data_IF_105952484384
#
_entry.id   IF_105952484384
#
_cell.length_a   1.000
_cell.length_b   1.000
_cell.length_c   1.000
_cell.angle_alpha   90.00
_cell.angle_beta   90.00
_cell.angle_gamma   90.00
#
_symmetry.space_group_name_H-M   'P 1'
#
loop_
_entity.id
_entity.type
_entity.pdbx_description
1 polymer ?
#
# COMPACT_ATOMS: atom_id res chain seq x y z
N UNK A 1 13.94 11.17 13.28
CA UNK A 1 12.36 11.70 12.12
C UNK A 1 13.36 11.12 10.87
N UNK A 2 12.43 10.64 10.40
CA UNK A 2 13.13 9.86 9.26
C UNK A 2 12.82 10.59 8.33
N UNK A 3 13.73 10.14 7.41
CA UNK A 3 14.63 11.23 6.24
C UNK A 3 13.72 10.84 4.88
N UNK A 4 13.13 12.05 3.83
CA UNK A 4 12.20 11.64 2.95
C UNK A 4 13.43 11.88 1.86
N UNK A 5 14.23 11.44 2.00
CA UNK A 5 14.85 11.11 0.69
C UNK A 5 14.83 10.13 -0.66
N UNK A 6 14.64 10.80 -1.68
CA UNK A 6 13.85 10.47 -3.13
C UNK A 6 14.39 9.05 -3.20
N UNK A 7 15.76 9.18 -3.38
CA UNK A 7 15.97 7.33 -3.88
C UNK A 7 16.63 6.87 -2.50
N UNK A 8 16.38 6.95 -1.19
CA UNK A 8 16.28 5.96 -0.31
C UNK A 8 15.04 5.62 -0.15
N UNK A 9 13.96 6.41 -0.09
CA UNK A 9 12.20 5.44 -0.60
C UNK A 9 12.28 4.47 -1.35
N UNK A 10 12.62 5.31 -3.02
CA UNK A 10 12.08 4.01 -4.09
C UNK A 10 13.14 2.65 -3.76
N UNK A 11 14.64 3.00 -3.31
CA UNK A 11 15.46 1.56 -3.21
C UNK A 11 14.23 0.91 -1.81
N UNK A 12 13.80 1.31 -0.86
CA UNK A 12 12.71 0.63 -0.01
C UNK A 12 10.98 0.67 -0.08
N UNK A 13 10.75 0.87 -1.44
CA UNK A 13 9.36 0.96 -2.35
C UNK A 13 9.44 -0.58 -2.74
N UNK A 14 8.35 -0.98 -2.72
CA UNK A 14 7.71 -2.34 -3.73
C UNK A 14 8.15 -1.76 -5.17
N UNK A 15 8.62 -1.15 -5.72
CA UNK A 15 9.13 -0.51 -7.14
C UNK A 15 10.34 -0.62 -7.37
N UNK A 16 11.48 -0.66 -6.36
CA UNK A 16 12.78 -0.82 -6.40
C UNK A 16 13.10 -1.84 -7.52
N UNK A 17 12.88 -3.02 -7.90
CA UNK A 17 13.30 -3.47 -9.13
C UNK A 17 12.84 -3.45 -10.42
N UNK A 18 11.87 -2.47 -10.64
CA UNK A 18 11.26 -1.91 -11.63
C UNK A 18 12.21 -0.71 -11.76
N UNK A 19 12.12 -0.14 -10.88
CA UNK A 19 13.61 1.45 -11.06
C UNK A 19 14.41 1.05 -11.35
N UNK A 20 14.85 -0.32 -10.80
CA UNK A 20 16.35 -0.55 -11.05
C UNK A 20 16.37 -0.92 -12.93
N UNK A 21 15.85 -0.74 -13.68
CA UNK A 21 15.58 -1.30 -14.94
C UNK A 21 15.47 0.10 -15.74
N UNK A 22 14.78 1.04 -15.41
CA UNK A 22 15.11 2.73 -15.73
C UNK A 22 16.24 3.14 -16.11
N UNK A 23 16.15 3.88 -17.86
CA UNK A 23 17.24 4.62 -17.88
C UNK A 23 18.15 5.56 -16.72
N UNK A 24 18.95 5.88 -16.55
CA UNK A 24 19.57 7.23 -15.95
C UNK A 24 18.74 8.25 -16.12
N UNK A 25 18.29 8.98 -16.86
CA UNK A 25 17.78 9.93 -17.45
C UNK A 25 16.47 9.81 -17.11
N UNK A 26 15.97 8.83 -16.81
CA UNK A 26 14.26 8.52 -16.37
C UNK A 26 14.54 8.55 -14.92
N UNK A 27 15.05 7.53 -13.98
CA UNK A 27 16.07 7.75 -12.88
C UNK A 27 15.94 9.12 -12.06
N UNK A 28 16.71 10.16 -12.74
CA UNK A 28 16.80 11.21 -12.72
C UNK A 28 15.68 12.74 -12.39
N UNK A 29 14.67 12.08 -13.36
CA UNK A 29 13.37 12.55 -13.59
C UNK A 29 12.77 12.16 -12.22
N UNK A 30 12.84 10.96 -12.19
CA UNK A 30 12.05 10.04 -10.89
C UNK A 30 12.22 11.16 -9.61
N UNK A 31 13.65 10.81 -9.43
CA UNK A 31 14.30 11.22 -8.34
C UNK A 31 13.62 13.12 -7.98
N UNK A 32 13.41 13.74 -9.23
CA UNK A 32 12.58 14.92 -9.15
C UNK A 32 11.67 15.03 -8.99
N UNK A 33 10.57 14.39 -9.48
CA UNK A 33 9.42 14.42 -8.90
C UNK A 33 8.79 13.66 -7.96
N UNK A 34 9.72 13.06 -7.14
CA UNK A 34 9.68 12.04 -5.91
C UNK A 34 9.95 13.83 -4.88
N UNK A 35 11.26 14.85 -5.06
CA UNK A 35 11.48 15.56 -4.53
C UNK A 35 10.04 16.92 -4.33
N UNK A 36 9.50 17.09 -5.67
CA UNK A 36 8.19 17.51 -5.37
C UNK A 36 6.88 17.21 -4.68
N UNK A 37 7.23 16.21 -5.07
CA UNK A 37 5.66 15.20 -4.13
C UNK A 37 5.78 15.06 -2.31
N UNK A 38 7.24 14.85 -2.56
CA UNK A 38 7.37 15.43 -0.96
C UNK A 38 7.01 16.38 -0.28
N UNK A 39 7.56 17.49 -0.77
CA UNK A 39 7.68 19.12 -0.90
C UNK A 39 6.03 19.43 -0.39
N UNK A 40 5.06 18.87 -1.67
CA UNK A 40 3.80 19.27 -1.59
C UNK A 40 2.74 18.54 -0.76
N UNK A 41 3.62 17.33 -0.01
CA UNK A 41 2.66 16.45 0.62
C UNK A 41 3.71 16.42 2.62
N UNK A 42 4.22 17.89 2.61
CA UNK A 42 5.04 17.44 4.11
C UNK A 42 4.09 17.38 5.30
N UNK A 43 2.58 17.31 4.95
CA UNK A 43 1.40 16.98 6.02
C UNK A 43 1.67 15.98 6.56
N UNK A 44 1.70 15.03 5.49
CA UNK A 44 1.59 13.48 5.44
C UNK A 44 2.94 12.83 6.01
N UNK A 45 4.37 13.81 6.01
CA UNK A 45 6.06 13.23 6.28
C UNK A 45 5.88 13.11 7.63
N UNK A 46 5.18 12.07 8.32
CA UNK A 46 5.92 11.49 10.04
C UNK A 46 6.34 10.26 9.58
N UNK A 47 7.08 10.17 11.06
CA UNK A 47 7.82 8.98 11.18
C UNK A 47 6.52 7.39 11.08
N UNK A 48 5.41 7.80 10.96
CA UNK A 48 4.82 6.74 11.03
C UNK A 48 4.58 6.29 9.39
N UNK A 49 4.16 7.17 8.80
CA UNK A 49 3.91 7.18 7.36
C UNK A 49 5.13 6.60 6.35
N UNK A 50 5.95 6.58 6.82
CA UNK A 50 7.21 6.79 5.70
C UNK A 50 7.27 5.24 5.27
N UNK A 51 6.90 4.24 5.77
CA UNK A 51 7.21 3.00 4.58
C UNK A 51 5.44 3.04 3.65
N UNK A 52 4.46 4.06 4.28
CA UNK A 52 3.33 4.12 2.85
C UNK A 52 3.52 4.60 2.01
N UNK A 53 4.13 6.08 2.71
CA UNK A 53 4.75 7.59 1.21
C UNK A 53 6.07 6.31 0.66
N UNK A 54 7.03 6.23 1.03
CA UNK A 54 7.23 4.91 0.33
C UNK A 54 6.98 4.47 -1.30
N UNK A 55 5.77 3.49 -0.89
CA UNK A 55 5.14 3.14 -1.92
C UNK A 55 4.42 4.02 -2.54
N UNK A 56 3.80 5.00 -1.93
CA UNK A 56 2.50 5.78 -2.40
C UNK A 56 3.00 6.95 -2.81
N UNK A 57 3.91 7.73 -3.30
CA UNK A 57 4.89 8.50 -3.79
C UNK A 57 5.92 7.81 -5.15
N UNK A 58 6.40 6.91 -4.76
CA UNK A 58 7.24 6.39 -5.82
C UNK A 58 5.79 5.85 -7.26
N UNK A 59 4.92 5.11 -6.51
CA UNK A 59 3.89 4.88 -7.79
C UNK A 59 3.64 5.83 -8.60
N UNK A 60 2.86 7.40 -7.38
CA UNK A 60 2.72 8.14 -8.13
C UNK A 60 3.76 9.22 -8.92
N UNK A 61 4.91 9.12 -8.47
CA UNK A 61 5.82 9.69 -9.32
C UNK A 61 6.00 9.17 -10.58
N UNK A 62 6.17 7.63 -10.93
CA UNK A 62 6.45 7.13 -11.73
C UNK A 62 5.27 6.76 -12.42
N UNK A 63 4.09 6.73 -12.40
CA UNK A 63 2.84 7.02 -13.30
C UNK A 63 2.68 8.48 -14.16
N UNK A 64 3.28 9.43 -13.16
CA UNK A 64 3.86 10.65 -13.82
C UNK A 64 5.03 11.31 -14.92
N UNK A 65 6.03 10.37 -14.28
CA UNK A 65 7.01 10.55 -15.41
C UNK A 65 6.92 9.57 -16.72
N UNK A 66 6.23 8.37 -16.58
CA UNK A 66 5.58 7.39 -17.35
C UNK A 66 4.63 8.52 -18.22
N UNK A 67 4.01 9.11 -17.88
CA UNK A 67 3.23 10.30 -19.08
C UNK A 67 3.91 11.11 -19.50
N UNK A 68 4.75 12.21 -19.00
CA UNK A 68 5.70 12.70 -19.56
C UNK A 68 6.39 12.27 -20.46
N UNK A 69 6.86 11.18 -20.68
CA UNK A 69 7.85 9.81 -21.65
C UNK A 69 6.53 9.50 -22.56
N UNK A 70 5.34 9.98 -22.77
CA UNK A 70 4.33 9.78 -23.86
C UNK A 70 3.59 8.58 -23.75
N UNK A 71 3.65 7.75 -22.50
CA UNK A 71 2.32 6.69 -22.12
C UNK A 71 0.97 7.39 -22.19
N UNK A 72 0.27 6.60 -22.02
CA UNK A 72 -1.68 7.06 -22.00
C UNK A 72 -1.27 6.86 -20.11
N UNK A 73 -2.32 7.42 -19.61
CA UNK A 73 -2.64 7.40 -18.06
C UNK A 73 -2.70 5.47 -18.09
N UNK A 74 -3.61 5.22 -18.62
CA UNK A 74 -3.80 3.82 -17.99
C UNK A 74 -2.86 2.94 -18.88
N UNK A 75 -1.64 3.15 -19.44
CA UNK A 75 -0.63 2.29 -19.76
C UNK A 75 -0.02 2.67 -18.38
N UNK A 76 0.59 3.64 -17.91
CA UNK A 76 1.40 3.66 -16.82
C UNK A 76 1.23 3.76 -15.30
N UNK A 77 -0.18 3.45 -15.24
CA UNK A 77 -1.09 3.28 -13.94
C UNK A 77 -0.81 1.08 -14.58
N UNK A 78 -1.47 0.92 -15.29
CA UNK A 78 -0.69 -0.51 -15.42
C UNK A 78 0.38 -1.03 -15.27
N UNK A 79 1.13 -0.29 -15.95
CA UNK A 79 2.85 -0.62 -15.59
C UNK A 79 3.02 -0.64 -14.26
N UNK A 80 2.58 -0.06 -13.35
CA UNK A 80 2.96 0.29 -11.74
C UNK A 80 2.28 -0.62 -11.10
N UNK A 81 1.24 -0.77 -12.14
CA UNK A 81 0.53 -1.81 -10.74
C UNK A 81 1.20 -3.13 -11.17
N UNK A 82 1.67 -3.52 -12.23
CA UNK A 82 2.02 -4.55 -12.77
C UNK A 82 3.54 -5.06 -11.64
N UNK A 83 3.88 -3.94 -11.81
CA UNK A 83 5.60 -3.97 -11.17
C UNK A 83 5.00 -4.12 -9.65
N UNK A 84 4.21 -3.49 -9.11
CA UNK A 84 3.57 -4.02 -7.58
C UNK A 84 3.40 -5.69 -7.26
N UNK A 85 2.73 -5.94 -8.54
CA UNK A 85 2.24 -7.49 -7.95
C UNK A 85 3.51 -8.28 -8.06
N UNK A 86 4.36 -8.38 -8.84
CA UNK A 86 5.42 -9.08 -9.23
C UNK A 86 6.47 -8.96 -8.21
N UNK A 87 6.39 -8.06 -7.38
CA UNK A 87 7.12 -8.13 -6.30
C UNK A 87 6.89 -8.66 -5.35
N UNK A 88 5.73 -8.72 -5.24
CA UNK A 88 4.48 -9.01 -4.12
C UNK A 88 4.62 -11.01 -4.42
N UNK A 89 4.44 -11.12 -5.32
CA UNK A 89 4.54 -12.95 -5.51
C UNK A 89 5.57 -13.81 -4.81
N UNK A 90 6.54 -13.61 -4.30
CA UNK A 90 7.42 -14.38 -3.16
C UNK A 90 6.62 -13.97 -1.91
N UNK A 91 6.32 -13.00 -1.46
CA UNK A 91 5.61 -12.25 -0.35
C UNK A 91 4.30 -13.36 0.07
N UNK A 92 3.80 -13.38 -1.11
CA UNK A 92 2.26 -14.05 -1.20
C UNK A 92 2.30 -15.69 -0.37
N UNK A 93 3.61 -16.09 -1.10
CA UNK A 93 3.80 -17.87 -0.83
C UNK A 93 4.50 -17.84 0.97
N UNK A 94 4.84 -16.67 1.59
CA UNK A 94 5.30 -16.41 2.74
C UNK A 94 4.00 -16.31 3.82
N UNK A 95 3.05 -15.52 3.26
CA UNK A 95 1.84 -15.00 4.14
C UNK A 95 1.10 -16.67 3.98
N UNK A 96 1.16 -17.35 2.81
CA UNK A 96 0.36 -18.51 3.35
C UNK A 96 0.78 -19.97 3.89
N UNK A 97 2.05 -19.54 4.15
CA UNK A 97 3.22 -20.50 4.80
C UNK A 97 2.83 -20.33 6.49
N UNK A 98 2.28 -18.55 6.91
CA UNK A 98 2.08 -18.14 7.86
C UNK A 98 0.78 -18.45 8.42
N UNK A 99 -0.17 -18.52 7.52
CA UNK A 99 -1.43 -18.57 7.22
C UNK A 99 -2.15 -19.77 7.49
N UNK A 100 -1.34 -21.05 7.07
CA UNK A 100 -1.28 -22.61 7.66
C UNK A 100 -1.49 -22.83 9.16
N UNK A 101 -0.79 -22.47 9.89
CA UNK A 101 -0.80 -22.29 11.38
C UNK A 101 -1.81 -22.29 12.43
N UNK A 102 -2.59 -22.65 12.90
CA UNK A 102 -4.01 -22.70 13.31
C UNK A 102 -4.33 -20.91 14.62
N UNK A 103 -2.80 -20.52 15.17
CA UNK A 103 -2.79 -19.33 15.97
C UNK A 103 -2.53 -17.93 14.74
N UNK A 104 -2.95 -18.18 13.92
CA UNK A 104 -2.71 -17.12 12.76
C UNK A 104 -3.34 -15.56 13.23
N UNK A 105 -5.15 -16.48 13.19
CA UNK A 105 -5.41 -15.20 13.31
C UNK A 105 -5.09 -14.61 14.95
N UNK A 106 -4.99 -15.53 15.94
CA UNK A 106 -4.84 -14.85 17.10
C UNK A 106 -3.07 -13.81 16.98
N UNK A 107 -2.38 -14.53 16.10
CA UNK A 107 -1.56 -13.42 16.34
C UNK A 107 -1.63 -12.26 15.27
N UNK A 108 -2.56 -12.24 14.18
CA UNK A 108 -2.80 -11.03 13.70
C UNK A 108 -3.67 -9.79 14.98
N UNK A 109 -4.47 -10.60 15.56
CA UNK A 109 -5.32 -9.56 16.96
C UNK A 109 -4.55 -8.99 17.84
N UNK A 110 -3.07 -9.67 18.11
CA UNK A 110 -2.95 -9.24 18.79
C UNK A 110 -1.33 -8.16 17.98
N UNK A 111 -0.86 -8.82 17.32
CA UNK A 111 -0.02 -7.60 16.32
C UNK A 111 -0.01 -6.60 15.57
N UNK A 112 -1.36 -6.57 14.96
CA UNK A 112 -1.53 -5.41 13.70
C UNK A 112 -2.14 -3.99 14.34
N UNK A 113 -3.04 -4.70 15.88
CA UNK A 113 -3.11 -3.06 16.17
C UNK A 113 -1.62 -2.29 17.06
N UNK A 114 -0.59 -3.05 17.28
CA UNK A 114 0.64 -2.51 18.09
C UNK A 114 1.57 -2.34 16.65
N UNK A 115 1.37 -3.10 15.34
CA UNK A 115 2.20 -2.99 14.50
C UNK A 115 1.79 -1.29 13.85
N UNK A 116 0.16 -0.90 13.50
CA UNK A 116 -0.12 0.21 13.10
C UNK A 116 -0.27 1.36 13.90
N UNK A 117 -0.40 1.39 15.18
CA UNK A 117 -0.16 2.47 16.36
C UNK A 117 1.45 3.00 15.83
N UNK A 118 2.37 1.89 14.85
CA UNK A 118 3.60 2.61 14.65
C UNK A 118 3.72 2.62 13.39
N UNK A 119 2.44 2.86 12.54
CA UNK A 119 2.84 2.67 11.39
C UNK A 119 2.08 3.48 10.36
N UNK A 120 0.19 4.10 11.05
CA UNK A 120 -0.17 4.97 10.69
C UNK A 120 -0.20 6.28 11.13
N UNK A 121 0.54 7.28 10.70
CA UNK A 121 0.01 8.58 11.18
C UNK A 121 -0.94 9.62 10.67
N UNK A 122 -0.88 10.56 10.15
CA UNK A 122 -1.25 11.54 9.42
C UNK A 122 -2.08 11.66 8.63
N UNK A 123 -3.78 11.38 8.38
CA UNK A 123 -4.57 10.99 7.02
C UNK A 123 -4.68 9.59 7.25
N UNK A 124 -4.68 8.91 8.36
CA UNK A 124 -5.20 7.71 8.34
C UNK A 124 -6.26 7.91 9.77
N UNK A 125 -7.26 6.94 9.56
CA UNK A 125 -8.38 6.65 10.57
C UNK A 125 -9.03 5.27 10.71
N UNK A 126 -8.13 4.08 11.94
CA UNK A 126 -8.28 2.88 11.94
C UNK A 126 -9.08 2.76 13.08
N UNK A 127 -9.81 1.72 13.41
CA UNK A 127 -10.17 1.28 14.72
C UNK A 127 -9.83 -0.23 14.49
N UNK A 128 -10.05 -1.01 15.45
CA UNK A 128 -10.17 -2.41 15.96
C UNK A 128 -11.31 -2.60 16.67
N UNK A 129 -12.42 -3.29 16.28
CA UNK A 129 -13.47 -3.63 17.06
C UNK A 129 -13.16 -4.81 17.67
N UNK A 130 -13.70 -4.83 18.76
CA UNK A 130 -14.39 -6.26 19.42
C UNK A 130 -14.42 -7.10 18.59
N UNK A 131 -14.06 -7.99 18.48
CA UNK A 131 -14.52 -9.34 17.77
C UNK A 131 -13.88 -10.67 18.92
N UNK A 132 -14.87 -12.12 18.61
CA UNK A 132 -14.56 -13.12 18.87
C UNK A 132 -12.98 -13.60 18.92
N UNK A 133 -12.80 -14.00 19.41
CA UNK A 133 -11.12 -15.41 20.08
C UNK A 133 -10.90 -15.85 18.63
N UNK A 134 -11.99 -15.91 17.57
CA UNK A 134 -11.60 -16.42 16.33
C UNK A 134 -11.50 -15.72 15.24
N UNK A 135 -11.37 -14.30 15.50
CA UNK A 135 -12.06 -13.37 14.48
C UNK A 135 -10.84 -11.98 14.75
N UNK A 136 -10.04 -11.54 13.69
CA UNK A 136 -9.53 -10.38 14.04
C UNK A 136 -10.04 -8.96 12.43
N UNK A 137 -10.73 -7.95 13.53
CA UNK A 137 -11.77 -7.35 12.23
C UNK A 137 -10.60 -6.10 12.49
N UNK A 138 -10.13 -5.16 11.62
CA UNK A 138 -9.58 -3.83 11.33
C UNK A 138 -11.05 -2.57 10.19
N UNK A 139 -11.26 -1.63 10.62
CA UNK A 139 -12.11 -0.75 10.12
C UNK A 139 -11.14 0.70 9.63
N UNK A 140 -11.23 0.48 8.58
CA UNK A 140 -10.64 1.97 8.08
C UNK A 140 -11.08 2.88 7.50
N UNK A 141 -11.81 3.85 8.02
CA UNK A 141 -12.59 5.24 7.55
C UNK A 141 -11.68 6.60 6.41
N UNK A 142 -10.59 6.64 7.10
CA UNK A 142 -9.69 7.61 5.91
C UNK A 142 -8.34 6.97 5.64
N UNK A 143 -8.15 7.26 4.36
CA UNK A 143 -6.83 5.77 4.14
C UNK A 143 -6.03 6.69 3.20
N UNK A 144 -4.68 7.15 3.53
CA UNK A 144 -3.66 7.97 2.46
C UNK A 144 -3.99 7.99 1.45
N UNK A 145 -3.71 6.68 0.60
CA UNK A 145 -4.02 6.75 -0.79
C UNK A 145 -5.03 6.99 -1.02
N UNK A 146 -6.38 7.00 -0.48
CA UNK A 146 -6.95 7.54 -1.33
C UNK A 146 -7.09 8.79 -1.26
N UNK A 147 -6.50 9.77 -0.62
CA UNK A 147 -6.16 11.02 -0.35
C UNK A 147 -5.66 11.74 -1.18
N UNK A 148 -4.59 11.04 -1.28
CA UNK A 148 -3.39 11.55 -2.35
C UNK A 148 -3.63 11.11 -3.96
N UNK A 149 -3.54 9.78 -4.03
CA UNK A 149 -4.28 9.44 -5.45
C UNK A 149 -5.43 10.29 -5.81
N UNK A 150 -6.12 10.66 -5.17
CA UNK A 150 -7.23 11.73 -5.62
C UNK A 150 -7.17 12.98 -5.45
N UNK A 151 -5.83 13.49 -5.02
CA UNK A 151 -4.78 14.98 -5.21
C UNK A 151 -4.60 15.29 -6.01
N UNK A 152 -3.83 14.24 -7.21
CA UNK A 152 -3.55 14.04 -7.90
C UNK A 152 -4.02 13.57 -9.06
N UNK A 153 -5.55 13.18 -9.44
CA UNK A 153 -6.56 12.81 -10.61
C UNK A 153 -6.35 11.39 -10.90
N UNK A 154 -6.12 10.46 -9.90
CA UNK A 154 -5.66 8.95 -10.13
C UNK A 154 -6.52 7.93 -8.58
N UNK A 155 -7.68 8.28 -8.72
CA UNK A 155 -8.07 7.51 -7.74
C UNK A 155 -8.23 5.94 -7.76
N UNK A 156 -7.96 5.88 -9.35
CA UNK A 156 -8.39 4.59 -9.35
C UNK A 156 -6.55 3.55 -9.08
N UNK A 157 -5.64 4.27 -9.03
CA UNK A 157 -4.73 3.63 -8.25
C UNK A 157 -4.56 3.31 -6.64
N UNK A 158 -5.92 4.18 -6.27
CA UNK A 158 -6.57 3.09 -4.86
C UNK A 158 -7.00 1.79 -4.83
N UNK A 159 -7.50 1.37 -5.89
CA UNK A 159 -7.79 -0.05 -5.91
C UNK A 159 -6.72 -0.79 -6.42
N UNK A 160 -5.76 -0.46 -7.06
CA UNK A 160 -4.91 -1.24 -7.30
C UNK A 160 -3.65 -1.72 -5.78
N UNK A 161 -3.90 -0.93 -4.81
CA UNK A 161 -3.33 -1.08 -3.55
C UNK A 161 -4.10 -1.73 -2.88
N UNK A 162 -5.54 -1.93 -2.51
CA UNK A 162 -6.86 -2.20 -2.59
C UNK A 162 -6.83 -3.87 -3.20
N UNK A 163 -6.31 -4.03 -4.23
CA UNK A 163 -6.20 -5.39 -4.81
C UNK A 163 -5.10 -6.39 -3.75
N UNK A 164 -3.60 -5.84 -3.59
CA UNK A 164 -2.79 -6.50 -2.66
C UNK A 164 -3.25 -6.93 -1.41
N UNK A 165 -4.19 -6.84 -1.27
CA UNK A 165 -5.22 -7.43 0.38
C UNK A 165 -5.45 -8.37 -0.64
N UNK A 166 -6.23 -8.68 -1.55
CA UNK A 166 -7.08 -9.50 -1.83
C UNK A 166 -5.77 -10.36 -2.65
N UNK A 167 -4.95 -10.27 -3.31
CA UNK A 167 -3.86 -10.93 -3.73
C UNK A 167 -2.76 -11.74 -2.82
N UNK A 168 -3.07 -11.14 -1.59
CA UNK A 168 -2.00 -11.60 -0.78
C UNK A 168 -3.49 -12.75 0.54
N UNK A 169 -4.42 -12.15 0.92
CA UNK A 169 -5.29 -13.11 1.88
C UNK A 169 -6.38 -13.87 1.63
N UNK A 170 -6.83 -13.88 0.14
CA UNK A 170 -7.84 -14.76 -0.42
C UNK A 170 -7.87 -15.80 -0.47
N UNK A 171 -6.45 -16.55 -0.44
CA UNK A 171 -6.24 -17.77 -0.61
C UNK A 171 -5.86 -18.31 0.80
N UNK A 172 -5.51 -17.74 2.04
CA UNK A 172 -5.35 -18.31 3.57
C UNK A 172 -5.74 -19.34 3.72
N UNK A 173 -4.64 -20.80 4.31
CA UNK A 173 -4.89 -22.05 4.52
C UNK A 173 -6.28 -22.32 5.53
N UNK A 174 -5.94 -21.53 6.99
CA UNK A 174 -6.95 -21.70 7.63
C UNK A 174 -7.22 -20.12 8.36
N UNK A 175 -7.03 -19.25 7.70
CA UNK A 175 -8.61 -17.92 8.06
C UNK A 175 -9.21 -17.97 6.18
N UNK A 176 -10.13 -17.14 6.36
CA UNK A 176 -10.60 -16.93 5.65
C UNK A 176 -10.88 -15.00 5.69
N UNK A 177 -10.42 -14.08 4.66
CA UNK A 177 -10.52 -12.78 4.49
C UNK A 177 -11.62 -12.32 3.93
N UNK A 178 -12.10 -11.31 4.51
CA UNK A 178 -13.07 -11.25 4.47
C UNK A 178 -13.73 -9.59 4.47
N UNK A 179 -14.47 -9.24 3.76
CA UNK A 179 -14.80 -7.60 4.08
C UNK A 179 -16.36 -7.66 2.23
N UNK A 180 -16.59 -6.24 3.19
CA UNK A 180 -18.27 -6.02 2.15
C UNK A 180 -18.17 -4.77 1.66
N UNK A 181 -16.89 -3.65 2.02
CA UNK A 181 -16.53 -2.46 1.59
C UNK A 181 -14.95 -2.22 1.58
N UNK A 182 -14.47 -1.64 0.23
CA UNK A 182 -13.13 -0.91 -0.12
C UNK A 182 -13.26 0.56 -0.77
N UNK A 183 -12.82 1.33 0.42
CA UNK A 183 -12.60 2.85 -0.06
C UNK A 183 -11.85 3.02 -1.54
N UNK A 184 -10.91 2.43 -1.78
CA UNK A 184 -10.61 2.44 -3.59
C UNK A 184 -10.99 1.46 -4.29
N UNK A 185 -12.63 0.95 -4.06
CA UNK A 185 -13.42 0.67 -4.93
C UNK A 185 -14.72 1.45 -4.54
N UNK A 186 -14.98 2.64 -4.64
CA UNK A 186 -15.86 3.59 -4.01
C UNK A 186 -16.89 2.91 -2.87
N UNK A 187 -16.34 2.23 -1.79
CA UNK A 187 -16.93 2.50 -0.34
C UNK A 187 -16.37 3.11 0.46
N UNK A 188 -17.29 3.40 1.62
CA UNK A 188 -17.08 4.37 2.54
C UNK A 188 -15.87 4.27 3.63
N UNK A 189 -15.90 2.60 3.56
CA UNK A 189 -14.71 2.28 4.14
C UNK A 189 -14.12 0.95 3.81
N UNK A 190 -13.11 0.59 4.20
CA UNK A 190 -12.63 -0.55 4.49
C UNK A 190 -12.67 -1.73 5.56
N UNK A 191 -13.43 -2.53 5.44
CA UNK A 191 -13.86 -3.63 6.88
C UNK A 191 -13.55 -4.66 6.48
N UNK A 192 -12.26 -4.74 7.06
CA UNK A 192 -11.72 -6.54 6.98
C UNK A 192 -11.61 -6.88 7.79
N UNK A 193 -11.98 -8.27 7.99
CA UNK A 193 -12.07 -9.17 8.91
C UNK A 193 -11.05 -10.89 8.67
N UNK A 194 -10.65 -11.17 9.39
CA UNK A 194 -10.12 -12.16 9.05
C UNK A 194 -10.46 -13.02 9.96
N UNK A 195 -11.19 -14.19 9.76
CA UNK A 195 -11.99 -15.48 10.44
C UNK A 195 -10.64 -16.37 10.18
N UNK A 196 -10.93 -17.46 11.48
CA UNK A 196 -10.46 -18.86 11.12
C UNK A 196 -11.23 -19.73 10.72
N UNK A 197 -10.86 -20.78 10.09
CA UNK A 197 -11.01 -21.61 9.48
C UNK A 197 -10.91 -22.73 10.19
#
# INVERSE_FOLDING_TARGET
MKNYIPEKMIKQSRFRDFYSEWSESDKLRLREKMSELIAENSDYTDDKNYGHLCNLLTALAMVLVLEEGGKSRSEAEKAVADAMYTFLEPTKASMEKLASHGWFVKFLKITMPIKFAHTLGFGWDVEFPKCPNDCFTMITHKCIYQQLFTKYGMPEMTAVFCEVDDLMYSALPRAEFIYTEQIGRGGSMCDYTFKKR
#
